data_IF_393685585145
#
_entry.id   IF_393685585145
#
_cell.length_a   1.000
_cell.length_b   1.000
_cell.length_c   1.000
_cell.angle_alpha   90.00
_cell.angle_beta   90.00
_cell.angle_gamma   90.00
#
_symmetry.space_group_name_H-M   'P 1'
#
loop_
_entity.id
_entity.type
_entity.pdbx_description
1 polymer ?
#
# COMPACT_ATOMS: atom_id res chain seq x y z
N UNK A 1 -52.80 91.94 15.93
CA UNK A 1 -53.87 92.73 16.42
C UNK A 1 -55.19 91.55 16.74
N UNK A 2 -55.40 91.15 17.65
CA UNK A 2 -56.54 90.41 18.34
C UNK A 2 -57.61 91.16 18.09
N UNK A 3 -58.70 90.28 18.47
CA UNK A 3 -60.61 90.37 18.36
C UNK A 3 -60.77 89.59 18.89
N UNK A 4 -61.62 89.89 19.99
CA UNK A 4 -61.95 88.36 20.95
C UNK A 4 -63.26 87.88 20.87
N UNK A 5 -63.05 86.15 21.30
CA UNK A 5 -64.47 85.40 20.83
C UNK A 5 -65.52 85.75 21.97
N UNK A 6 -66.63 85.85 21.30
CA UNK A 6 -68.10 86.33 22.09
C UNK A 6 -68.71 85.01 22.61
N UNK A 7 -69.08 85.04 24.28
CA UNK A 7 -68.82 83.49 25.08
C UNK A 7 -70.94 83.70 25.33
N UNK A 8 -71.46 84.40 24.70
CA UNK A 8 -73.30 84.57 24.78
C UNK A 8 -74.02 83.69 24.60
N UNK A 9 -73.80 82.09 24.79
CA UNK A 9 -74.49 81.19 24.16
C UNK A 9 -74.67 79.95 25.07
N UNK A 10 -74.99 80.01 26.59
CA UNK A 10 -74.67 78.97 27.40
C UNK A 10 -76.11 79.20 28.48
N UNK A 11 -76.89 78.89 28.12
CA UNK A 11 -78.28 79.09 28.92
C UNK A 11 -78.47 77.77 28.95
N UNK A 12 -78.32 77.15 30.27
CA UNK A 12 -79.06 75.74 30.38
C UNK A 12 -80.70 76.47 30.75
N UNK A 13 -81.36 75.74 30.84
CA UNK A 13 -82.68 76.04 30.98
C UNK A 13 -83.27 74.13 31.68
N UNK A 14 -84.12 74.36 33.22
CA UNK A 14 -84.09 73.30 33.85
C UNK A 14 -85.62 73.61 34.46
N UNK A 15 -86.50 72.89 34.03
CA UNK A 15 -87.68 72.37 34.02
C UNK A 15 -88.39 71.44 33.50
N UNK A 16 -88.53 70.08 34.20
CA UNK A 16 -89.65 69.36 34.14
C UNK A 16 -89.51 67.73 34.63
N UNK A 17 -90.41 67.50 35.99
CA UNK A 17 -90.07 66.55 36.80
C UNK A 17 -90.35 65.46 36.30
N UNK A 18 -89.80 64.13 36.76
CA UNK A 18 -89.98 62.46 36.21
C UNK A 18 -91.69 62.01 36.53
N UNK A 19 -92.09 61.06 35.81
CA UNK A 19 -93.29 60.11 36.00
C UNK A 19 -92.71 59.02 36.58
N UNK A 20 -93.62 58.14 37.11
CA UNK A 20 -92.83 57.27 37.83
C UNK A 20 -93.10 55.75 37.40
N UNK A 21 -91.55 55.09 36.84
CA UNK A 21 -91.58 53.58 36.31
C UNK A 21 -91.74 53.05 37.36
N UNK A 22 -91.92 51.84 37.90
CA UNK A 22 -92.27 51.00 38.80
C UNK A 22 -93.11 49.82 38.07
N UNK A 23 -92.62 48.77 37.33
CA UNK A 23 -92.84 47.39 37.28
C UNK A 23 -92.31 46.54 36.09
N UNK A 24 -90.99 47.40 34.87
CA UNK A 24 -90.10 46.78 34.30
C UNK A 24 -89.03 46.09 34.73
N UNK A 25 -88.49 46.69 36.12
CA UNK A 25 -87.35 46.01 36.38
C UNK A 25 -86.92 44.53 36.36
N UNK A 26 -87.84 43.86 37.30
CA UNK A 26 -87.56 42.41 37.41
C UNK A 26 -87.95 41.23 36.45
N UNK A 27 -88.99 41.78 35.07
CA UNK A 27 -88.36 41.18 33.69
C UNK A 27 -87.32 41.52 33.06
N UNK A 28 -86.77 42.16 32.90
CA UNK A 28 -85.40 42.93 32.51
C UNK A 28 -84.03 41.85 32.98
N UNK A 29 -84.55 41.79 34.54
CA UNK A 29 -83.38 41.17 35.11
C UNK A 29 -83.05 40.04 34.78
N UNK A 30 -84.34 39.39 35.02
CA UNK A 30 -84.44 37.90 34.58
C UNK A 30 -83.98 38.00 33.29
N UNK A 31 -84.67 38.35 32.30
CA UNK A 31 -84.15 38.32 31.02
C UNK A 31 -82.20 38.19 30.79
N UNK A 32 -81.92 39.46 31.43
CA UNK A 32 -80.27 39.66 31.65
C UNK A 32 -79.69 38.67 32.06
N UNK A 33 -80.36 37.41 33.18
CA UNK A 33 -79.74 36.89 33.86
C UNK A 33 -79.64 35.49 33.14
N UNK A 34 -80.64 35.39 32.46
CA UNK A 34 -80.93 34.46 31.27
C UNK A 34 -79.77 34.25 30.06
N UNK A 35 -79.90 35.49 29.29
CA UNK A 35 -78.67 35.80 28.66
C UNK A 35 -77.35 35.65 29.06
N UNK A 36 -76.96 35.97 30.06
CA UNK A 36 -75.74 36.27 31.08
C UNK A 36 -75.14 34.55 30.81
N UNK A 37 -76.61 33.73 31.87
CA UNK A 37 -76.13 32.14 31.22
C UNK A 37 -76.20 31.40 30.45
N UNK A 38 -77.06 31.99 29.44
CA UNK A 38 -76.54 31.24 28.14
C UNK A 38 -75.55 31.63 27.39
N UNK A 39 -74.95 32.80 27.59
CA UNK A 39 -73.61 33.59 27.20
C UNK A 39 -72.48 32.42 28.06
N UNK A 40 -72.71 31.89 29.26
CA UNK A 40 -71.65 31.44 29.94
C UNK A 40 -71.67 29.82 29.50
N UNK A 41 -72.68 29.26 29.50
CA UNK A 41 -72.91 28.35 29.17
C UNK A 41 -72.12 27.95 27.69
N UNK A 42 -72.44 28.76 26.64
CA UNK A 42 -72.15 28.70 25.35
C UNK A 42 -70.29 28.87 24.94
N UNK A 43 -69.78 29.77 26.05
CA UNK A 43 -68.42 29.93 26.47
C UNK A 43 -68.09 28.48 26.79
N UNK A 44 -68.67 28.03 27.99
CA UNK A 44 -67.99 26.87 28.81
C UNK A 44 -68.39 25.68 27.25
N UNK A 45 -69.12 25.32 26.73
CA UNK A 45 -69.39 24.69 25.84
C UNK A 45 -68.10 24.93 24.33
N UNK A 46 -67.90 26.13 23.91
CA UNK A 46 -66.94 26.60 23.18
C UNK A 46 -65.33 26.02 23.54
N UNK A 47 -65.16 26.66 24.97
CA UNK A 47 -64.24 26.07 25.75
C UNK A 47 -64.09 24.83 26.08
N UNK A 48 -64.78 24.11 25.50
CA UNK A 48 -64.70 22.35 25.77
C UNK A 48 -64.55 21.54 24.46
N UNK A 49 -64.73 22.36 23.85
CA UNK A 49 -64.75 21.82 22.19
C UNK A 49 -63.23 22.70 21.45
N UNK A 50 -62.60 23.49 22.37
CA UNK A 50 -61.59 23.68 21.78
C UNK A 50 -60.51 23.06 22.04
N UNK A 51 -59.83 22.16 20.75
CA UNK A 51 -59.23 20.95 20.32
C UNK A 51 -57.55 21.29 20.78
N UNK A 52 -56.98 21.08 21.71
CA UNK A 52 -55.72 21.95 22.21
C UNK A 52 -54.74 21.74 20.92
N UNK A 53 -53.68 22.79 21.05
CA UNK A 53 -52.75 22.93 19.44
C UNK A 53 -51.53 21.97 20.27
N UNK A 54 -51.14 20.65 19.79
CA UNK A 54 -50.29 20.57 20.01
C UNK A 54 -48.67 20.98 19.56
N UNK A 55 -47.64 21.26 19.92
CA UNK A 55 -45.93 21.38 19.72
C UNK A 55 -45.68 20.36 19.64
N UNK A 56 -45.33 19.24 18.25
CA UNK A 56 -45.03 18.48 18.00
C UNK A 56 -43.23 18.50 17.67
N UNK A 57 -42.40 17.65 17.88
CA UNK A 57 -41.13 17.36 17.34
C UNK A 57 -41.40 15.84 16.64
N UNK A 58 -40.41 15.56 15.28
CA UNK A 58 -40.41 14.48 14.63
C UNK A 58 -39.04 13.71 15.57
N UNK A 59 -39.45 12.61 15.59
CA UNK A 59 -38.47 11.51 16.11
C UNK A 59 -36.92 11.28 15.13
N UNK A 60 -35.93 11.94 15.17
CA UNK A 60 -34.96 11.49 14.37
C UNK A 60 -34.34 10.30 14.51
N UNK A 61 -34.21 9.43 13.62
CA UNK A 61 -33.67 8.24 13.79
C UNK A 61 -32.37 8.32 13.63
N UNK A 62 -31.08 8.39 14.23
CA UNK A 62 -30.00 8.45 13.76
C UNK A 62 -29.17 7.12 13.74
N UNK A 63 -29.67 6.49 12.66
CA UNK A 63 -28.85 5.42 11.98
C UNK A 63 -27.96 6.41 12.15
N UNK A 64 -26.76 5.13 11.89
CA UNK A 64 -24.92 5.50 11.96
C UNK A 64 -24.85 5.59 10.45
N UNK A 65 -25.65 6.41 9.73
CA UNK A 65 -25.55 6.77 8.53
C UNK A 65 -24.72 7.52 7.73
N UNK A 66 -23.68 7.03 7.34
CA UNK A 66 -22.91 7.52 5.87
C UNK A 66 -22.87 8.99 5.62
N UNK A 67 -21.56 9.41 6.58
CA UNK A 67 -20.70 9.82 5.75
C UNK A 67 -20.17 8.57 4.39
N UNK A 68 -20.42 8.97 3.37
CA UNK A 68 -20.18 8.03 2.48
C UNK A 68 -17.94 8.52 1.77
N UNK A 69 -17.93 8.05 2.85
CA UNK A 69 -16.43 7.75 3.47
C UNK A 69 -15.89 6.75 2.76
N UNK A 70 -14.81 6.60 1.29
CA UNK A 70 -14.61 5.65 0.95
C UNK A 70 -14.28 4.65 2.27
N UNK A 71 -14.37 3.38 2.43
CA UNK A 71 -13.72 2.04 3.31
C UNK A 71 -12.60 1.91 3.07
N UNK A 72 -11.47 3.44 3.69
CA UNK A 72 -10.41 2.73 4.34
C UNK A 72 -10.82 1.57 5.16
N UNK A 73 -9.70 0.88 5.11
CA UNK A 73 -9.98 -0.19 5.69
C UNK A 73 -8.74 0.09 6.96
N UNK A 74 -9.35 0.16 8.20
CA UNK A 74 -9.09 0.47 9.23
C UNK A 74 -7.18 0.59 8.98
N UNK A 75 -5.89 1.72 8.87
CA UNK A 75 -5.27 2.02 8.87
C UNK A 75 -4.33 1.30 10.04
N UNK A 76 -4.04 0.45 10.63
CA UNK A 76 -3.12 -0.10 11.53
C UNK A 76 -2.04 0.60 11.88
N UNK A 77 -1.54 0.92 10.88
CA UNK A 77 -0.03 1.24 10.63
C UNK A 77 0.57 2.24 9.61
N UNK A 78 1.39 2.94 9.81
CA UNK A 78 1.66 3.75 8.16
C UNK A 78 2.90 3.96 8.93
N UNK A 79 4.28 3.58 7.36
CA UNK A 79 5.71 4.09 7.54
C UNK A 79 5.86 4.87 5.98
N UNK A 80 6.72 5.52 6.65
CA UNK A 80 7.08 6.28 5.13
C UNK A 80 8.72 5.33 4.69
N UNK A 81 9.07 5.51 3.61
CA UNK A 81 10.40 4.67 2.93
C UNK A 81 11.06 5.47 1.60
N UNK A 82 11.54 4.15 0.75
CA UNK A 82 11.30 4.32 -0.86
C UNK A 82 11.55 3.27 -1.91
N UNK A 83 11.19 3.89 -3.12
CA UNK A 83 11.12 2.66 -3.64
C UNK A 83 12.41 2.31 -4.77
N UNK A 84 12.57 0.96 -4.11
CA UNK A 84 13.83 0.43 -4.59
C UNK A 84 13.86 -0.81 -5.65
N UNK A 85 14.68 -0.66 -6.75
CA UNK A 85 14.81 -2.42 -7.32
C UNK A 85 14.85 -3.30 -6.12
N UNK A 86 14.21 -4.17 -6.36
CA UNK A 86 14.88 -5.98 -5.89
C UNK A 86 16.25 -6.09 -6.79
N UNK A 87 16.97 -5.71 -8.29
CA UNK A 87 17.30 -6.29 -8.35
C UNK A 87 18.47 -5.15 -9.11
N UNK A 88 19.31 -4.67 -8.19
CA UNK A 88 20.42 -4.03 -8.65
C UNK A 88 21.78 -4.02 -8.56
N UNK A 89 22.64 -3.76 -9.67
CA UNK A 89 24.11 -4.17 -8.92
C UNK A 89 24.60 -2.97 -9.87
N UNK A 90 26.32 -2.49 -8.53
CA UNK A 90 27.00 -1.97 -9.62
C UNK A 90 27.98 -2.71 -10.49
N UNK A 91 27.97 -2.52 -11.86
CA UNK A 91 28.79 -3.26 -12.63
C UNK A 91 30.21 -3.11 -12.83
N UNK A 92 30.90 -3.73 -12.45
CA UNK A 92 32.57 -3.10 -12.07
C UNK A 92 33.72 -4.14 -13.20
N UNK A 93 34.80 -3.71 -13.45
CA UNK A 93 35.65 -4.29 -14.42
C UNK A 93 36.10 -5.38 -13.20
N UNK A 94 36.40 -6.81 -14.21
CA UNK A 94 37.29 -7.52 -13.01
C UNK A 94 38.34 -7.33 -13.26
N UNK A 95 39.57 -6.83 -14.21
CA UNK A 95 40.69 -6.32 -14.10
C UNK A 95 40.47 -4.94 -14.50
N UNK A 96 41.92 -4.36 -14.27
CA UNK A 96 42.32 -2.78 -14.04
C UNK A 96 42.78 -2.46 -15.98
N UNK A 97 41.83 -1.58 -16.45
CA UNK A 97 42.60 -1.08 -17.94
C UNK A 97 41.94 0.18 -17.93
N UNK A 98 42.07 0.65 -18.86
CA UNK A 98 41.90 2.18 -19.10
C UNK A 98 40.33 1.56 -20.59
N UNK A 99 39.43 2.62 -19.45
CA UNK A 99 37.76 2.25 -21.03
C UNK A 99 38.44 2.87 -22.18
N UNK A 100 37.92 2.15 -23.13
CA UNK A 100 38.32 2.17 -24.35
C UNK A 100 37.15 2.85 -25.19
N UNK A 101 35.98 1.75 -24.98
CA UNK A 101 34.18 1.62 -24.96
C UNK A 101 33.35 1.81 -23.88
N UNK A 102 32.26 2.61 -24.36
CA UNK A 102 31.51 2.78 -23.18
C UNK A 102 30.01 2.50 -24.60
N UNK A 103 29.21 1.19 -24.39
CA UNK A 103 28.04 0.91 -25.33
C UNK A 103 26.51 1.66 -24.98
N UNK A 104 26.68 2.28 -23.46
CA UNK A 104 25.27 2.09 -23.03
C UNK A 104 25.58 4.01 -22.43
N UNK A 105 24.24 4.68 -21.88
CA UNK A 105 24.20 5.82 -21.77
C UNK A 105 23.03 5.79 -20.76
N UNK A 106 22.78 6.54 -19.49
CA UNK A 106 21.64 6.57 -18.43
C UNK A 106 20.20 6.62 -19.05
N UNK A 107 19.44 5.60 -18.46
CA UNK A 107 18.24 5.22 -19.36
C UNK A 107 17.94 4.13 -19.92
N UNK A 108 19.16 3.85 -20.76
CA UNK A 108 19.63 2.80 -21.59
C UNK A 108 18.80 1.31 -20.95
N UNK A 109 17.62 0.70 -21.88
CA UNK A 109 17.97 -0.94 -21.65
C UNK A 109 18.75 -1.78 -21.93
N UNK A 110 18.98 -2.87 -21.40
CA UNK A 110 20.35 -3.70 -21.90
C UNK A 110 19.80 -5.08 -21.18
N UNK A 111 20.09 -6.00 -22.31
CA UNK A 111 19.87 -7.82 -21.87
C UNK A 111 20.86 -8.15 -21.34
N UNK A 112 21.08 -8.92 -20.60
CA UNK A 112 21.57 -10.35 -19.88
C UNK A 112 22.78 -10.47 -20.72
N UNK A 113 24.02 -10.45 -20.55
CA UNK A 113 25.27 -10.85 -21.18
C UNK A 113 25.61 -9.98 -22.12
N UNK A 114 24.66 -8.78 -22.73
CA UNK A 114 25.03 -7.20 -23.80
C UNK A 114 26.30 -6.96 -23.05
N UNK A 115 27.06 -6.18 -24.28
CA UNK A 115 28.67 -5.37 -24.07
C UNK A 115 28.24 -3.95 -23.21
N UNK A 116 28.24 -3.89 -22.40
CA UNK A 116 28.37 -2.22 -21.48
C UNK A 116 29.37 -1.74 -22.04
N UNK A 117 30.66 -2.04 -21.43
CA UNK A 117 31.77 -1.44 -22.03
C UNK A 117 32.99 -2.63 -22.12
N UNK A 118 34.11 -1.96 -22.94
CA UNK A 118 35.65 -2.88 -23.40
C UNK A 118 36.48 -1.80 -22.76
N UNK A 119 37.13 -2.60 -22.16
CA UNK A 119 38.88 -1.99 -21.71
C UNK A 119 39.59 -2.39 -22.73
N UNK A 120 40.85 -1.52 -23.23
CA UNK A 120 41.69 -1.81 -23.65
C UNK A 120 42.34 -3.11 -23.55
N UNK A 121 42.72 -3.65 -24.80
CA UNK A 121 42.83 -5.14 -24.25
C UNK A 121 44.08 -6.00 -25.08
N UNK A 122 45.12 -4.40 -25.81
CA UNK A 122 45.93 -4.98 -26.57
C UNK A 122 46.99 -5.52 -26.22
N UNK A 123 47.48 -5.41 -24.85
CA UNK A 123 48.52 -6.57 -24.32
C UNK A 123 47.59 -7.79 -23.83
N UNK A 124 46.31 -8.20 -23.76
CA UNK A 124 45.37 -8.92 -23.56
C UNK A 124 45.75 -10.16 -24.96
N UNK A 125 45.04 -9.67 -25.93
CA UNK A 125 45.29 -10.01 -27.20
C UNK A 125 46.90 -10.44 -27.80
N UNK A 126 48.13 -9.94 -27.53
CA UNK A 126 49.02 -10.60 -27.58
C UNK A 126 49.52 -11.47 -26.35
N UNK A 127 49.28 -11.63 -25.31
CA UNK A 127 49.46 -12.70 -24.51
C UNK A 127 48.50 -14.31 -25.15
N UNK A 128 47.23 -13.82 -25.34
CA UNK A 128 46.49 -14.65 -26.02
C UNK A 128 47.54 -15.57 -27.51
N UNK A 129 47.83 -14.48 -27.85
CA UNK A 129 48.74 -15.07 -29.71
C UNK A 129 50.10 -15.96 -28.98
N UNK A 130 50.63 -15.09 -28.08
CA UNK A 130 51.84 -15.99 -27.30
C UNK A 130 51.38 -17.36 -26.84
N UNK A 131 50.46 -17.25 -26.20
CA UNK A 131 50.07 -18.72 -25.98
C UNK A 131 49.54 -19.54 -26.34
N UNK A 132 48.75 -19.20 -27.62
CA UNK A 132 48.49 -20.38 -29.10
C UNK A 132 49.80 -20.33 -29.99
N UNK A 133 50.91 -19.77 -29.95
CA UNK A 133 51.96 -19.50 -30.87
C UNK A 133 52.91 -20.89 -29.56
N UNK A 134 53.09 -21.11 -28.62
CA UNK A 134 53.22 -22.40 -27.49
C UNK A 134 52.19 -23.27 -27.64
N UNK A 135 51.01 -23.26 -27.57
CA UNK A 135 49.97 -24.62 -28.44
C UNK A 135 50.61 -25.15 -29.24
N UNK A 136 51.05 -24.38 -30.80
CA UNK A 136 51.46 -24.79 -31.77
C UNK A 136 52.53 -25.44 -31.84
N UNK A 137 53.71 -24.83 -30.80
CA UNK A 137 55.19 -25.51 -30.61
C UNK A 137 54.78 -27.02 -29.98
N UNK A 138 53.99 -26.86 -29.33
CA UNK A 138 53.80 -28.59 -28.50
C UNK A 138 53.29 -29.58 -29.69
N UNK A 139 52.42 -28.80 -30.33
CA UNK A 139 51.30 -29.79 -31.69
C UNK A 139 52.90 -30.23 -32.52
N UNK A 140 54.03 -29.44 -32.28
CA UNK A 140 54.80 -29.85 -33.27
C UNK A 140 55.73 -31.12 -32.51
N UNK A 141 55.97 -30.63 -31.65
CA UNK A 141 56.78 -31.51 -30.51
C UNK A 141 55.83 -33.14 -30.61
N UNK A 142 54.43 -33.06 -30.47
CA UNK A 142 53.48 -34.07 -30.58
C UNK A 142 54.01 -34.86 -31.74
N UNK A 143 54.44 -34.77 -33.29
CA UNK A 143 54.30 -34.77 -34.09
C UNK A 143 55.60 -35.83 -34.00
N UNK A 144 56.64 -34.89 -33.63
CA UNK A 144 58.07 -35.72 -34.07
C UNK A 144 57.86 -37.01 -33.22
N UNK A 145 57.59 -36.78 -31.77
CA UNK A 145 57.49 -37.69 -31.09
C UNK A 145 56.91 -38.84 -31.59
N UNK A 146 55.24 -38.58 -32.05
CA UNK A 146 54.40 -39.60 -32.73
C UNK A 146 55.32 -40.36 -33.77
N UNK A 147 56.51 -39.65 -34.81
CA UNK A 147 56.95 -40.60 -35.34
C UNK A 147 58.11 -41.10 -34.93
N UNK A 148 58.93 -40.67 -34.21
CA UNK A 148 59.90 -41.40 -33.22
C UNK A 148 59.24 -42.48 -32.38
N UNK A 149 58.11 -42.71 -31.56
CA UNK A 149 57.51 -44.12 -31.61
C UNK A 149 57.18 -44.87 -32.46
N UNK A 150 56.56 -44.32 -33.26
CA UNK A 150 55.89 -45.04 -34.15
C UNK A 150 57.16 -46.00 -35.26
N UNK A 151 58.74 -45.60 -35.31
CA UNK A 151 59.09 -46.17 -35.60
C UNK A 151 59.72 -46.73 -34.96
N UNK A 152 60.28 -46.83 -33.74
CA UNK A 152 61.13 -47.53 -32.93
C UNK A 152 60.07 -49.01 -32.53
N UNK A 153 58.34 -48.61 -31.90
CA UNK A 153 57.91 -49.42 -32.27
C UNK A 153 57.68 -50.75 -33.30
N UNK A 154 57.84 -50.37 -34.97
CA UNK A 154 57.60 -51.13 -35.93
C UNK A 154 59.13 -51.84 -35.39
N UNK A 155 60.20 -51.27 -35.44
CA UNK A 155 61.11 -51.91 -35.27
C UNK A 155 61.41 -53.01 -34.30
N UNK A 156 60.84 -52.49 -32.93
CA UNK A 156 61.18 -53.62 -31.85
C UNK A 156 59.87 -55.01 -32.19
N UNK A 157 58.61 -54.43 -32.66
CA UNK A 157 58.27 -55.78 -33.45
C UNK A 157 58.40 -56.52 -34.49
N UNK A 158 59.09 -55.68 -35.22
CA UNK A 158 60.12 -57.03 -36.18
C UNK A 158 61.22 -57.28 -36.10
N UNK A 159 61.78 -57.24 -34.81
CA UNK A 159 62.95 -57.84 -33.92
C UNK A 159 62.44 -58.90 -33.10
N UNK A 160 60.93 -59.06 -32.60
CA UNK A 160 60.59 -59.66 -31.64
C UNK A 160 59.92 -61.34 -32.75
N UNK A 161 58.95 -60.65 -34.31
CA UNK A 161 59.02 -60.90 -35.02
C UNK A 161 60.23 -62.39 -35.61
N UNK A 162 61.16 -61.62 -35.92
CA UNK A 162 61.99 -62.46 -36.61
C UNK A 162 62.85 -63.37 -35.34
N UNK A 163 62.63 -63.42 -34.12
CA UNK A 163 63.39 -64.39 -33.31
C UNK A 163 62.31 -65.11 -32.80
N UNK A 164 61.22 -64.80 -33.09
CA UNK A 164 60.20 -65.99 -32.94
C UNK A 164 59.79 -67.16 -33.73
N UNK A 165 60.43 -66.26 -34.53
CA UNK A 165 60.63 -67.73 -36.32
C UNK A 165 62.22 -68.49 -36.19
N UNK A 166 62.90 -67.57 -35.78
CA UNK A 166 64.16 -68.28 -35.22
C UNK A 166 64.93 -67.58 -34.21
N UNK A 167 65.12 -68.14 -32.94
CA UNK A 167 65.43 -67.93 -31.46
C UNK A 167 67.00 -67.03 -32.20
N UNK A 168 67.89 -68.28 -32.81
CA UNK A 168 69.42 -67.71 -33.20
C UNK A 168 69.63 -66.81 -34.63
N UNK A 169 68.56 -65.88 -34.84
CA UNK A 169 69.38 -64.70 -36.29
C UNK A 169 69.18 -63.61 -35.23
N UNK A 170 68.25 -63.60 -33.54
CA UNK A 170 68.65 -61.99 -33.07
C UNK A 170 69.39 -62.24 -31.44
N UNK A 171 69.67 -61.90 -31.10
CA UNK A 171 70.29 -61.99 -29.14
C UNK A 171 69.53 -61.47 -28.23
N UNK A 172 68.82 -62.18 -27.22
CA UNK A 172 68.22 -61.70 -26.23
C UNK A 172 68.30 -59.83 -25.87
N UNK A 173 69.64 -59.66 -25.97
CA UNK A 173 70.17 -58.30 -25.41
C UNK A 173 69.58 -57.35 -26.72
N UNK A 174 69.33 -57.99 -28.07
CA UNK A 174 68.63 -57.01 -29.30
C UNK A 174 67.32 -56.62 -29.07
N UNK A 175 66.71 -57.91 -28.24
CA UNK A 175 65.33 -57.51 -27.92
C UNK A 175 65.13 -56.60 -27.00
N UNK A 176 65.79 -56.56 -25.98
CA UNK A 176 65.58 -55.70 -24.90
C UNK A 176 65.90 -54.30 -25.02
N UNK A 177 66.72 -54.63 -25.67
CA UNK A 177 67.62 -52.77 -26.69
C UNK A 177 66.29 -51.96 -27.35
N UNK A 178 65.72 -53.10 -28.26
CA UNK A 178 64.85 -52.53 -29.49
C UNK A 178 63.24 -52.09 -28.28
N UNK A 179 62.76 -53.26 -27.10
CA UNK A 179 61.99 -52.99 -26.60
C UNK A 179 61.91 -51.29 -25.41
N UNK A 180 63.17 -51.60 -24.90
CA UNK A 180 63.61 -50.30 -24.46
C UNK A 180 63.48 -48.94 -25.19
N UNK A 181 64.15 -49.12 -26.03
CA UNK A 181 64.14 -47.87 -26.97
C UNK A 181 62.62 -47.60 -27.20
N UNK A 182 62.17 -48.21 -27.88
CA UNK A 182 60.47 -48.03 -27.68
C UNK A 182 59.50 -47.64 -26.75
N UNK A 183 59.74 -48.29 -25.38
CA UNK A 183 59.31 -47.88 -24.05
C UNK A 183 60.25 -45.96 -23.76
N UNK A 184 61.14 -45.61 -24.17
CA UNK A 184 61.58 -44.71 -24.26
C UNK A 184 60.92 -43.60 -25.55
N UNK A 185 60.92 -44.04 -26.44
CA UNK A 185 59.99 -43.26 -27.39
C UNK A 185 58.53 -43.26 -26.86
N UNK A 186 57.66 -44.24 -26.50
CA UNK A 186 56.68 -43.95 -25.56
C UNK A 186 56.39 -43.19 -24.67
N UNK A 187 57.44 -43.14 -23.94
CA UNK A 187 57.68 -42.34 -22.63
C UNK A 187 57.66 -40.44 -23.10
N UNK A 188 58.77 -40.56 -24.31
CA UNK A 188 58.37 -38.95 -24.49
C UNK A 188 57.30 -38.63 -25.73
N UNK A 189 56.66 -39.32 -26.30
CA UNK A 189 55.61 -38.84 -26.87
C UNK A 189 54.44 -38.39 -25.42
N UNK A 190 53.91 -39.08 -24.28
CA UNK A 190 53.00 -39.30 -23.41
C UNK A 190 53.81 -37.59 -22.60
N UNK A 191 54.52 -37.76 -22.66
CA UNK A 191 55.88 -36.35 -22.40
C UNK A 191 55.56 -35.23 -23.14
N UNK A 192 55.32 -35.44 -24.28
CA UNK A 192 54.88 -34.18 -25.37
C UNK A 192 53.58 -34.01 -25.71
N UNK A 193 52.48 -35.21 -25.14
CA UNK A 193 50.88 -34.83 -24.81
C UNK A 193 50.78 -34.24 -23.62
N UNK A 194 51.48 -34.29 -22.18
CA UNK A 194 51.60 -33.52 -21.44
C UNK A 194 51.88 -32.20 -21.68
N UNK A 195 52.77 -31.65 -22.39
CA UNK A 195 53.13 -30.55 -22.72
C UNK A 195 52.19 -29.60 -23.26
N UNK A 196 51.77 -30.16 -24.29
CA UNK A 196 50.16 -29.86 -24.88
C UNK A 196 49.51 -29.37 -24.03
N UNK A 197 49.03 -30.49 -23.35
CA UNK A 197 47.86 -30.21 -22.63
C UNK A 197 48.15 -28.91 -21.21
N UNK A 198 49.02 -28.93 -21.13
CA UNK A 198 49.78 -27.77 -20.40
C UNK A 198 49.66 -26.24 -21.10
N UNK A 199 50.05 -26.21 -22.28
CA UNK A 199 50.18 -25.09 -23.28
C UNK A 199 48.33 -24.56 -23.64
N UNK A 200 47.60 -25.80 -23.47
CA UNK A 200 46.39 -25.16 -23.82
C UNK A 200 46.01 -24.59 -22.86
N UNK A 201 46.02 -25.11 -21.14
CA UNK A 201 45.32 -24.60 -19.99
C UNK A 201 46.16 -23.13 -19.88
N UNK A 202 47.35 -22.74 -20.73
CA UNK A 202 47.69 -21.43 -20.38
C UNK A 202 46.80 -20.67 -21.55
N UNK A 203 46.40 -21.13 -22.18
CA UNK A 203 46.11 -20.68 -23.68
C UNK A 203 44.41 -20.26 -23.21
N UNK A 204 43.73 -21.13 -22.09
CA UNK A 204 42.68 -20.92 -22.07
C UNK A 204 42.40 -19.90 -20.68
N UNK A 205 43.29 -19.80 -20.05
CA UNK A 205 43.73 -18.93 -18.84
C UNK A 205 44.29 -17.49 -20.15
N UNK A 206 44.76 -17.13 -20.94
CA UNK A 206 44.90 -16.04 -21.64
C UNK A 206 43.47 -15.74 -22.73
N UNK A 207 42.85 -16.36 -23.13
CA UNK A 207 41.84 -16.08 -23.42
C UNK A 207 40.52 -15.14 -22.34
N UNK A 208 40.41 -16.16 -20.97
CA UNK A 208 39.62 -15.90 -19.59
C UNK A 208 39.67 -14.21 -19.36
N UNK A 209 41.43 -13.88 -19.62
CA UNK A 209 41.76 -12.86 -18.60
C UNK A 209 41.30 -11.84 -20.30
N UNK A 210 41.70 -11.99 -21.25
CA UNK A 210 41.04 -10.82 -22.59
C UNK A 210 39.60 -11.57 -22.09
N UNK A 211 38.84 -12.32 -22.19
CA UNK A 211 37.02 -11.81 -21.92
C UNK A 211 37.03 -10.81 -20.84
N UNK A 212 37.76 -11.33 -19.99
CA UNK A 212 37.76 -10.11 -18.20
C UNK A 212 37.96 -8.99 -19.12
N UNK A 213 38.03 -8.42 -20.01
CA UNK A 213 38.11 -6.61 -20.40
C UNK A 213 36.86 -6.36 -21.19
N UNK A 214 36.03 -7.45 -21.27
CA UNK A 214 34.39 -7.32 -21.66
C UNK A 214 33.79 -6.76 -20.75
N UNK A 215 33.62 -5.86 -20.47
CA UNK A 215 32.19 -5.66 -19.36
C UNK A 215 30.77 -6.25 -19.84
N UNK A 216 30.19 -6.84 -19.16
CA UNK A 216 28.32 -7.43 -19.16
C UNK A 216 27.87 -6.88 -18.46
N UNK A 217 26.61 -7.07 -19.03
CA UNK A 217 25.40 -7.00 -18.01
C UNK A 217 25.12 -8.13 -17.65
N UNK A 218 25.34 -8.16 -16.30
CA UNK A 218 25.00 -9.39 -15.34
C UNK A 218 23.23 -9.83 -15.41
N UNK A 219 22.25 -8.86 -15.36
CA UNK A 219 20.99 -9.53 -15.82
C UNK A 219 20.11 -8.38 -17.06
N UNK A 220 19.03 -8.61 -17.41
CA UNK A 220 18.36 -7.73 -18.03
C UNK A 220 17.96 -6.76 -17.30
N UNK A 221 17.94 -5.35 -17.78
CA UNK A 221 17.55 -4.11 -17.09
C UNK A 221 17.48 -2.80 -17.26
N UNK A 222 17.78 -1.57 -16.92
CA UNK A 222 17.97 -0.07 -16.65
C UNK A 222 18.66 0.44 -16.60
N UNK A 223 20.25 0.78 -17.22
CA UNK A 223 21.27 1.30 -16.44
C UNK A 223 20.92 2.88 -15.74
N UNK A 224 20.90 2.63 -14.58
CA UNK A 224 20.47 3.85 -13.41
C UNK A 224 21.59 5.40 -13.81
N UNK A 225 22.82 4.76 -13.74
CA UNK A 225 23.73 5.88 -13.73
C UNK A 225 24.75 5.30 -14.26
N UNK A 226 25.98 5.80 -14.97
CA UNK A 226 27.26 6.21 -15.26
C UNK A 226 28.05 6.10 -14.67
N UNK A 227 28.70 5.75 -13.96
CA UNK A 227 30.23 6.12 -13.12
C UNK A 227 31.32 6.30 -13.63
N UNK A 228 31.58 6.05 -14.57
CA UNK A 228 32.80 6.01 -15.85
C UNK A 228 32.62 6.17 -16.69
N UNK A 229 33.70 6.86 -17.40
CA UNK A 229 33.62 7.87 -18.73
C UNK A 229 34.72 6.93 -19.89
N UNK A 230 34.41 6.79 -21.34
CA UNK A 230 36.00 6.57 -21.99
C UNK A 230 37.02 7.38 -21.44
N UNK A 231 37.41 6.38 -21.67
CA UNK A 231 39.37 7.10 -21.54
C UNK A 231 39.92 7.29 -19.62
N UNK A 232 38.88 6.67 -18.87
CA UNK A 232 39.15 6.71 -17.38
C UNK A 232 39.96 5.10 -17.35
N UNK A 233 40.76 4.69 -16.27
CA UNK A 233 41.29 3.83 -16.13
C UNK A 233 40.07 3.48 -14.59
N UNK A 234 39.65 2.41 -14.97
CA UNK A 234 38.59 1.54 -13.70
C UNK A 234 39.74 0.38 -13.30
N UNK A 235 39.17 -0.41 -11.97
CA UNK A 235 39.79 -1.52 -11.56
C UNK A 235 38.62 -2.30 -10.65
N UNK A 236 39.35 -3.45 -10.40
CA UNK A 236 38.14 -4.04 -9.35
C UNK A 236 37.93 -3.33 -8.27
N UNK A 237 36.61 -3.41 -7.57
CA UNK A 237 36.34 -2.55 -6.50
C UNK A 237 37.09 -3.73 -5.45
N UNK A 238 38.43 -3.40 -4.93
CA UNK A 238 38.95 -3.97 -3.94
C UNK A 238 39.43 -2.64 -2.87
N UNK A 239 38.80 -2.39 -1.81
CA UNK A 239 38.76 -1.94 -0.66
C UNK A 239 39.66 -0.83 -0.36
N UNK A 240 38.99 0.52 -0.50
CA UNK A 240 39.40 1.60 -0.48
C UNK A 240 40.39 2.97 -1.16
N UNK A 241 40.42 2.46 -2.59
CA UNK A 241 41.18 3.02 -3.38
C UNK A 241 40.65 4.05 -4.22
N UNK A 242 41.06 5.36 -4.19
CA UNK A 242 40.73 6.54 -5.47
C UNK A 242 40.44 5.83 -6.62
N UNK A 243 40.81 4.62 -7.06
CA UNK A 243 40.06 4.46 -8.62
C UNK A 243 38.68 3.31 -8.33
N UNK A 244 37.61 4.31 -9.25
CA UNK A 244 36.40 4.37 -9.07
C UNK A 244 36.57 2.30 -9.86
N UNK A 245 35.80 1.66 -9.15
CA UNK A 245 35.61 0.61 -9.23
C UNK A 245 34.20 -0.04 -10.25
N UNK A 246 32.95 0.87 -10.15
CA UNK A 246 31.65 0.58 -10.56
C UNK A 246 31.82 1.44 -12.09
N UNK A 247 31.77 0.98 -13.31
CA UNK A 247 31.55 1.42 -14.53
C UNK A 247 30.15 1.83 -14.51
N UNK A 248 29.10 1.15 -14.30
CA UNK A 248 27.67 1.64 -14.48
C UNK A 248 26.97 1.02 -13.43
N UNK A 249 26.03 1.39 -12.76
CA UNK A 249 25.03 1.05 -12.17
C UNK A 249 23.38 0.46 -12.52
N UNK A 250 23.15 -0.33 -12.96
CA UNK A 250 21.92 -0.81 -13.43
C UNK A 250 21.00 -1.62 -12.76
N UNK A 251 19.19 -1.44 -12.65
CA UNK A 251 18.50 -2.06 -11.92
C UNK A 251 17.19 -2.89 -13.11
N UNK A 252 16.90 -3.98 -12.27
CA UNK A 252 15.33 -4.39 -12.93
C UNK A 252 14.42 -3.31 -12.99
N UNK A 253 13.88 -2.78 -13.71
CA UNK A 253 12.57 -1.88 -12.57
C UNK A 253 11.35 -2.42 -12.87
N UNK A 254 11.19 -4.40 -13.57
CA UNK A 254 10.12 -4.61 -13.40
C UNK A 254 9.95 -5.22 -12.39
N UNK A 255 11.04 -5.38 -10.91
CA UNK A 255 11.25 -5.62 -9.84
C UNK A 255 11.16 -4.52 -8.44
N UNK A 256 10.15 -3.57 -8.55
CA UNK A 256 10.01 -2.60 -8.01
C UNK A 256 9.99 -2.98 -6.44
N UNK A 257 10.02 -2.65 -5.48
CA UNK A 257 9.46 -2.88 -4.13
C UNK A 257 10.06 -1.14 -3.35
N UNK A 258 9.03 -1.40 -2.24
CA UNK A 258 9.04 0.00 -1.27
C UNK A 258 9.60 -0.23 0.18
N UNK A 259 11.17 -0.27 0.28
CA UNK A 259 11.45 -0.68 1.71
C UNK A 259 11.30 0.66 2.92
N UNK A 260 10.50 0.62 3.58
CA UNK A 260 9.77 1.04 4.86
C UNK A 260 10.68 0.44 5.91
N UNK A 261 10.93 2.05 6.60
CA UNK A 261 11.79 1.90 8.27
C UNK A 261 9.77 1.81 8.91
N UNK A 262 9.55 0.71 9.53
CA UNK A 262 8.55 0.84 10.74
C UNK A 262 9.28 1.03 11.84
N UNK A 263 8.30 1.31 13.32
CA UNK A 263 9.10 1.39 14.62
C UNK A 263 8.74 0.14 15.18
N UNK A 264 9.34 -0.71 15.89
CA UNK A 264 9.62 -1.81 16.43
C UNK A 264 8.69 -1.83 17.41
N UNK A 265 7.74 -0.99 18.23
CA UNK A 265 6.34 -0.84 18.68
C UNK A 265 5.23 -1.72 17.70
N UNK A 266 5.60 -1.47 16.33
CA UNK A 266 4.26 -1.91 15.65
C UNK A 266 4.67 -3.03 14.60
N UNK A 267 5.86 -3.77 14.52
CA UNK A 267 6.31 -4.73 13.94
C UNK A 267 5.43 -5.99 14.19
N UNK A 268 5.55 -6.37 15.82
CA UNK A 268 3.95 -7.36 15.48
C UNK A 268 2.62 -7.41 14.90
N UNK A 269 2.28 -6.47 14.57
CA UNK A 269 1.20 -6.22 13.68
C UNK A 269 1.47 -6.78 12.04
N UNK A 270 2.71 -7.19 11.78
CA UNK A 270 3.35 -6.67 10.02
C UNK A 270 4.00 -8.60 10.21
N UNK A 271 3.16 -8.67 9.28
CA UNK A 271 2.95 -10.06 8.63
C UNK A 271 3.37 -10.08 7.40
N UNK A 272 4.47 -11.11 6.65
CA UNK A 272 4.37 -11.63 5.15
C UNK A 272 2.92 -11.65 4.75
N UNK A 273 3.04 -11.11 3.57
CA UNK A 273 1.85 -11.69 2.30
C UNK A 273 0.33 -10.38 3.05
N UNK A 274 0.74 -9.60 4.08
CA UNK A 274 0.06 -8.51 4.69
C UNK A 274 -0.26 -7.42 3.37
N UNK A 275 -1.68 -7.35 2.94
CA UNK A 275 -1.69 -6.29 1.40
C UNK A 275 -1.70 -4.63 2.41
N UNK A 276 -1.37 -4.15 1.40
CA UNK A 276 -0.53 -2.62 2.24
C UNK A 276 -0.98 -1.50 0.44
N UNK A 277 -1.07 -0.28 1.18
CA UNK A 277 -1.44 0.78 0.25
C UNK A 277 -0.08 1.54 0.02
N UNK A 278 0.38 1.79 -0.73
CA UNK A 278 1.42 2.40 -1.58
C UNK A 278 1.00 3.91 -2.24
N UNK A 279 1.28 4.95 -1.27
CA UNK A 279 1.22 5.96 -2.47
C UNK A 279 2.29 6.73 -2.36
N UNK A 280 2.76 6.99 -3.55
CA UNK A 280 3.88 8.23 -3.83
C UNK A 280 4.08 9.56 -3.68
N UNK A 281 5.07 10.05 -2.86
CA UNK A 281 5.36 11.51 -2.86
C UNK A 281 5.03 12.10 -3.99
N UNK A 282 5.42 11.05 -4.98
CA UNK A 282 5.22 12.35 -6.38
C UNK A 282 3.64 11.99 -6.82
N UNK A 283 3.23 11.16 -6.94
CA UNK A 283 1.66 10.92 -6.88
C UNK A 283 0.83 11.41 -5.96
N UNK A 284 0.36 11.88 -4.87
CA UNK A 284 -0.56 11.75 -3.71
C UNK A 284 -1.45 11.25 -4.04
N UNK A 285 -2.43 11.88 -5.10
CA UNK A 285 -3.95 11.37 -5.37
C UNK A 285 -3.56 9.60 -5.95
N UNK A 286 -2.56 9.03 -6.36
CA UNK A 286 -2.89 7.84 -6.66
C UNK A 286 -2.19 6.78 -5.80
N UNK A 287 -2.46 5.87 -5.23
CA UNK A 287 -2.65 4.99 -4.40
C UNK A 287 -2.52 3.26 -5.35
N UNK A 288 -1.27 2.99 -5.04
CA UNK A 288 -0.72 1.78 -5.60
C UNK A 288 -0.93 0.23 -4.55
N UNK A 289 -1.47 -1.09 -5.06
CA UNK A 289 -1.45 -1.94 -4.28
C UNK A 289 -0.40 -2.63 -3.70
N UNK A 290 -0.15 -2.91 -2.43
CA UNK A 290 1.24 -3.68 -2.05
C UNK A 290 0.99 -4.55 -1.72
N UNK A 291 1.78 -5.37 -0.96
CA UNK A 291 2.32 -6.94 -0.41
C UNK A 291 3.12 -6.64 0.42
N UNK A 292 3.43 -6.87 1.77
CA UNK A 292 4.35 -7.22 2.54
C UNK A 292 5.02 -8.30 2.06
N UNK A 293 6.21 -8.16 1.28
CA UNK A 293 7.22 -9.40 1.28
C UNK A 293 7.89 -10.19 1.81
N UNK A 294 8.39 -9.54 2.87
CA UNK A 294 9.46 -10.21 3.73
C UNK A 294 9.38 -8.41 4.93
N UNK A 295 9.56 -8.75 6.14
CA UNK A 295 10.54 -8.09 7.76
C UNK A 295 11.78 -8.03 7.67
N UNK A 296 12.64 -8.01 7.63
CA UNK A 296 13.81 -7.69 7.42
C UNK A 296 14.28 -7.89 9.53
N UNK A 297 14.56 -9.31 9.63
CA UNK A 297 15.03 -9.69 10.86
C UNK A 297 16.54 -9.10 11.88
N UNK A 298 16.37 -7.83 11.41
CA UNK A 298 17.24 -6.59 12.18
C UNK A 298 16.57 -5.62 12.45
N UNK A 299 16.76 -4.87 13.29
CA UNK A 299 16.46 -3.69 13.95
C UNK A 299 17.51 -3.02 13.79
N UNK A 300 17.13 -1.27 13.56
CA UNK A 300 17.93 -0.29 13.88
C UNK A 300 17.98 0.29 15.20
N UNK A 301 19.11 -0.37 16.09
CA UNK A 301 19.28 0.64 17.30
C UNK A 301 18.93 2.17 17.53
N UNK A 302 19.60 2.81 16.70
CA UNK A 302 19.47 4.35 16.35
C UNK A 302 18.19 5.01 16.28
N UNK A 303 17.42 4.56 15.06
CA UNK A 303 16.09 5.01 15.09
C UNK A 303 15.03 4.01 15.47
N UNK A 304 15.44 2.65 16.52
CA UNK A 304 14.21 1.82 17.06
C UNK A 304 13.48 1.50 15.62
N UNK A 305 13.81 1.36 14.72
CA UNK A 305 12.83 0.53 13.39
C UNK A 305 13.79 -0.25 12.70
N UNK A 306 12.34 -1.07 12.27
CA UNK A 306 12.90 -2.50 11.50
C UNK A 306 12.30 -2.47 9.82
N UNK A 307 13.34 -2.69 9.33
CA UNK A 307 12.71 -2.88 7.65
C UNK A 307 12.18 -3.68 7.33
N UNK A 308 10.52 -3.06 6.52
CA UNK A 308 9.66 -4.22 6.09
C UNK A 308 10.05 -3.94 4.17
N UNK A 309 9.97 -5.07 3.45
CA UNK A 309 9.71 -4.76 2.09
C UNK A 309 8.49 -5.11 1.96
N UNK A 310 7.56 -3.88 0.61
CA UNK A 310 6.73 -4.61 0.18
C UNK A 310 6.87 -4.25 -0.87
N UNK A 311 5.97 -5.61 -1.67
CA UNK A 311 6.27 -5.80 -3.37
C UNK A 311 5.32 -4.43 -3.86
N UNK A 312 5.14 -4.10 -5.04
CA UNK A 312 4.39 -3.41 -5.68
C UNK A 312 3.62 -3.99 -6.82
N UNK A 313 2.54 -4.23 -6.34
CA UNK A 313 1.56 -5.30 -7.33
C UNK A 313 1.54 -4.74 -8.82
N UNK A 314 0.71 -3.31 -8.38
CA UNK A 314 0.77 -2.58 -9.78
C UNK A 314 2.07 -1.93 -10.54
N UNK A 315 1.61 -2.45 -12.13
CA UNK A 315 3.31 -1.92 -12.89
C UNK A 315 2.16 -1.07 -13.14
N UNK A 316 3.21 0.12 -12.78
CA UNK A 316 2.98 1.54 -13.62
C UNK A 316 4.96 2.50 -14.01
N UNK A 317 4.95 2.60 -15.57
CA UNK A 317 6.07 3.13 -15.74
C UNK A 317 6.54 4.15 -14.98
N UNK A 318 5.54 5.15 -14.30
CA UNK A 318 5.74 6.21 -13.42
C UNK A 318 6.60 6.21 -12.23
N UNK A 319 6.71 5.12 -11.70
CA UNK A 319 7.29 4.81 -10.55
C UNK A 319 8.33 4.33 -11.07
N UNK A 320 9.49 5.11 -10.41
CA UNK A 320 11.26 4.90 -10.51
C UNK A 320 11.74 4.50 -9.41
N UNK A 321 12.56 4.18 -9.07
CA UNK A 321 14.11 3.57 -8.12
C UNK A 321 14.13 5.13 -7.29
N UNK A 322 14.37 5.09 -6.18
CA UNK A 322 14.81 6.40 -5.00
C UNK A 322 13.85 7.78 -4.77
N UNK A 323 12.19 7.56 -5.60
CA UNK A 323 11.13 7.79 -5.06
C UNK A 323 10.58 7.69 -3.21
N UNK A 324 10.50 8.68 -3.22
CA UNK A 324 9.79 8.34 -1.60
C UNK A 324 8.50 8.28 -1.59
N UNK A 325 8.18 7.61 -1.03
CA UNK A 325 6.52 6.25 -0.84
C UNK A 325 6.33 6.18 0.69
N UNK A 326 4.75 6.53 0.66
CA UNK A 326 4.50 6.01 2.17
C UNK A 326 3.92 5.03 1.93
N UNK A 327 3.73 4.03 2.98
CA UNK A 327 3.16 2.84 2.78
C UNK A 327 1.83 2.64 4.29
N UNK A 328 0.95 2.73 4.04
CA UNK A 328 -0.14 2.64 4.82
C UNK A 328 -0.30 0.74 5.26
N UNK A 329 -0.33 -0.29 5.83
CA UNK A 329 -0.35 -1.36 6.07
C UNK A 329 -2.01 -1.77 6.72
N UNK A 330 -3.05 -2.40 5.78
CA UNK A 330 -4.21 -2.61 5.97
C UNK A 330 -4.11 -3.70 6.73
N UNK A 331 -5.04 -3.83 7.58
CA UNK A 331 -5.38 -5.00 8.26
C UNK A 331 -6.20 -5.98 7.65
N UNK A 332 -5.53 -7.24 8.03
CA UNK A 332 -6.16 -8.40 6.87
C UNK A 332 -7.68 -8.00 7.25
N UNK A 333 -8.86 -8.21 5.94
CA UNK A 333 -9.96 -8.36 5.80
C UNK A 333 -10.41 -9.73 6.79
N UNK A 334 -10.34 -9.62 8.15
CA UNK A 334 -11.35 -10.57 8.67
C UNK A 334 -11.92 -10.96 7.99
N UNK A 335 -12.55 -12.28 7.32
CA UNK A 335 -13.75 -12.87 6.64
C UNK A 335 -14.95 -12.30 7.94
N UNK A 336 -15.53 -11.46 7.45
CA UNK A 336 -16.76 -11.44 8.19
C UNK A 336 -17.76 -13.08 8.35
N UNK A 337 -17.26 -13.32 9.00
CA UNK A 337 -18.15 -14.24 9.60
C UNK A 337 -19.29 -13.97 9.32
N UNK A 338 -20.40 -14.19 8.39
CA UNK A 338 -21.67 -14.35 8.99
C UNK A 338 -22.55 -14.66 9.42
N UNK A 339 -22.10 -14.37 10.70
CA UNK A 339 -22.89 -14.52 12.15
C UNK A 339 -23.70 -13.23 11.98
N UNK A 340 -25.21 -13.97 12.02
CA UNK A 340 -26.24 -13.19 12.38
C UNK A 340 -26.30 -11.70 12.41
N UNK A 341 -26.91 -11.09 10.82
CA UNK A 341 -26.85 -9.53 10.98
C UNK A 341 -27.55 -9.48 13.01
N UNK A 342 -26.54 -9.05 13.63
CA UNK A 342 -27.19 -8.19 14.81
C UNK A 342 -27.97 -7.48 14.52
N UNK A 343 -29.66 -7.23 15.07
CA UNK A 343 -30.41 -6.46 14.54
C UNK A 343 -29.91 -4.88 14.79
N UNK A 344 -30.18 -4.14 13.88
CA UNK A 344 -29.10 -2.78 13.19
C UNK A 344 -29.89 -2.00 15.03
N UNK A 345 -29.86 -1.93 15.46
CA UNK A 345 -30.52 -1.13 16.79
C UNK A 345 -30.38 0.27 16.19
N UNK A 346 -31.22 0.45 15.53
CA UNK A 346 -31.61 2.19 15.28
C UNK A 346 -32.04 2.79 16.42
N UNK A 347 -30.90 3.34 17.06
CA UNK A 347 -30.93 4.44 18.22
C UNK A 347 -31.76 5.71 17.67
N UNK A 348 -32.53 6.05 18.17
CA UNK A 348 -33.81 7.64 17.52
C UNK A 348 -33.49 8.55 19.05
N UNK A 349 -33.08 9.57 18.56
CA UNK A 349 -32.96 10.66 19.08
C UNK A 349 -34.48 11.97 19.37
N UNK A 350 -34.61 11.84 20.87
CA UNK A 350 -35.76 13.03 21.23
C UNK A 350 -34.92 13.98 22.12
N UNK A 351 -36.04 15.12 21.87
CA UNK A 351 -35.63 16.31 23.06
C UNK A 351 -36.23 16.02 23.91
N UNK A 352 -35.23 16.03 25.16
CA UNK A 352 -35.14 15.94 26.92
C UNK A 352 -36.99 16.23 27.02
N UNK A 353 -37.16 17.49 26.49
CA UNK A 353 -38.36 17.86 27.08
C UNK A 353 -39.73 16.21 26.70
N UNK A 354 -39.57 16.27 25.38
CA UNK A 354 -40.54 14.85 25.28
C UNK A 354 -40.61 13.63 26.15
N UNK A 355 -39.79 13.50 26.84
CA UNK A 355 -39.53 12.64 27.87
C UNK A 355 -40.97 12.87 29.14
N UNK A 356 -41.74 11.98 29.29
CA UNK A 356 -41.62 12.07 30.36
C UNK A 356 -41.61 10.92 31.53
N UNK A 357 -42.11 10.85 33.07
CA UNK A 357 -41.47 9.86 34.05
C UNK A 357 -42.89 9.79 34.78
N UNK A 358 -43.18 8.43 35.49
CA UNK A 358 -44.20 8.53 36.21
C UNK A 358 -44.31 7.00 36.99
N UNK A 359 -43.43 7.25 38.47
CA UNK A 359 -43.56 5.33 38.89
C UNK A 359 -42.59 5.26 38.49
N UNK A 360 -41.75 6.03 37.75
CA UNK A 360 -40.23 5.10 37.83
C UNK A 360 -40.37 4.29 36.05
N UNK A 361 -41.32 4.79 35.61
CA UNK A 361 -41.14 4.19 33.70
C UNK A 361 -41.17 5.59 32.94
N UNK A 362 -40.25 5.58 32.17
CA UNK A 362 -40.40 6.68 31.22
C UNK A 362 -41.00 6.44 29.89
N UNK A 363 -41.76 7.08 29.32
CA UNK A 363 -42.36 7.40 28.49
C UNK A 363 -42.55 8.64 27.21
N UNK A 364 -43.28 8.44 25.97
CA UNK A 364 -42.88 9.46 25.55
C UNK A 364 -44.76 9.70 24.79
N UNK A 365 -45.17 10.76 24.65
CA UNK A 365 -46.66 10.82 23.56
C UNK A 365 -46.59 10.49 22.39
N UNK A 366 -47.11 9.63 21.65
CA UNK A 366 -47.03 9.44 20.20
C UNK A 366 -48.30 10.60 19.53
N UNK A 367 -48.25 11.23 18.84
CA UNK A 367 -49.10 12.13 17.98
C UNK A 367 -49.46 10.96 16.85
N UNK A 368 -50.57 9.91 16.63
CA UNK A 368 -50.89 9.12 15.55
C UNK A 368 -52.56 9.69 15.22
N UNK A 369 -52.20 10.24 13.73
CA UNK A 369 -54.04 10.19 13.27
C UNK A 369 -54.49 11.56 14.11
N UNK A 370 -54.03 12.47 14.82
CA UNK A 370 -54.58 13.61 15.99
C UNK A 370 -54.68 12.78 16.96
N UNK A 371 -54.49 12.33 17.63
CA UNK A 371 -54.67 11.38 18.78
C UNK A 371 -53.30 11.58 19.28
N UNK A 372 -53.39 11.54 20.91
CA UNK A 372 -52.67 11.02 21.91
C UNK A 372 -52.24 9.76 21.92
N UNK A 373 -51.32 8.93 21.67
CA UNK A 373 -50.85 7.60 22.25
C UNK A 373 -49.87 7.46 23.28
N UNK A 374 -49.89 6.76 24.61
CA UNK A 374 -48.84 6.47 25.78
C UNK A 374 -47.78 5.27 25.30
N UNK A 375 -46.71 5.69 24.57
CA UNK A 375 -45.97 4.56 24.82
C UNK A 375 -44.76 4.87 25.67
N UNK A 376 -44.23 3.58 25.96
CA UNK A 376 -42.88 3.39 26.71
C UNK A 376 -41.92 3.29 26.33
N UNK A 377 -40.84 4.07 26.73
CA UNK A 377 -39.49 3.90 26.23
C UNK A 377 -38.25 3.56 27.02
N UNK A 378 -37.27 3.29 26.09
CA UNK A 378 -36.25 2.69 26.73
C UNK A 378 -35.09 4.02 26.77
N UNK A 379 -34.44 4.42 27.53
CA UNK A 379 -33.50 5.79 27.42
C UNK A 379 -32.43 5.34 27.92
N UNK A 380 -31.51 6.24 26.66
CA UNK A 380 -29.73 5.88 27.35
C UNK A 380 -29.44 7.37 27.55
N UNK A 381 -27.69 7.57 27.60
CA UNK A 381 -27.66 8.97 28.51
C UNK A 381 -28.26 9.97 27.36
N UNK A 382 -28.23 11.07 28.18
CA UNK A 382 -28.84 12.68 27.57
C UNK A 382 -27.14 12.83 27.45
N UNK A 383 -27.32 13.72 26.41
CA UNK A 383 -26.14 14.34 25.50
C UNK A 383 -26.39 15.23 24.12
N UNK A 384 -26.06 16.89 24.68
CA UNK A 384 -26.58 17.84 24.08
C UNK A 384 -28.14 18.62 23.71
N UNK A 385 -28.67 17.83 24.97
CA UNK A 385 -30.61 18.10 25.01
C UNK A 385 -31.10 17.73 24.58
N UNK A 386 -30.65 16.88 24.02
CA UNK A 386 -31.20 15.14 23.24
C UNK A 386 -30.98 13.81 24.00
N UNK A 387 -31.73 13.11 23.54
CA UNK A 387 -32.37 11.72 24.84
C UNK A 387 -31.96 10.54 23.29
N UNK A 388 -31.18 9.58 23.88
CA UNK A 388 -30.96 8.86 23.21
C UNK A 388 -32.14 7.73 23.36
N UNK A 389 -32.94 6.98 22.66
CA UNK A 389 -34.24 6.39 23.02
C UNK A 389 -33.09 4.81 22.25
N UNK A 390 -33.19 4.31 22.99
CA UNK A 390 -32.56 2.37 22.67
C UNK A 390 -34.14 1.14 22.15
N UNK A 391 -34.97 1.70 22.78
CA UNK A 391 -36.82 1.00 22.14
C UNK A 391 -37.57 1.50 22.63
N UNK A 392 -38.72 1.49 22.08
CA UNK A 392 -40.09 2.09 21.84
C UNK A 392 -40.56 2.85 20.55
N UNK A 393 -39.44 3.54 19.86
CA UNK A 393 -39.87 4.17 18.72
C UNK A 393 -38.75 3.75 17.23
N UNK A 394 -39.11 3.94 16.66
CA UNK A 394 -38.96 3.55 15.15
C UNK A 394 -38.11 4.62 14.50
N UNK A 395 -38.49 5.52 14.60
CA UNK A 395 -38.07 7.31 14.17
C UNK A 395 -38.98 7.42 12.90
N UNK A 396 -39.16 8.88 12.90
CA UNK A 396 -40.27 9.42 11.87
C UNK A 396 -41.21 9.30 12.65
N UNK A 397 -41.82 9.20 13.88
CA UNK A 397 -42.72 9.25 14.60
C UNK A 397 -43.02 10.46 15.11
N UNK A 398 -44.29 11.41 15.10
CA UNK A 398 -44.38 12.64 15.74
C UNK A 398 -44.58 12.42 17.67
N UNK A 399 -43.79 13.77 18.28
CA UNK A 399 -43.45 13.34 19.64
C UNK A 399 -44.19 14.18 20.12
N UNK A 400 -45.22 14.54 21.26
CA UNK A 400 -45.58 15.55 21.77
C UNK A 400 -44.14 16.06 22.60
N UNK A 401 -44.33 17.64 22.58
CA UNK A 401 -43.25 18.44 23.50
C UNK A 401 -43.47 19.34 24.39
N UNK A 402 -44.77 20.02 24.24
CA UNK A 402 -45.84 20.80 24.76
C UNK A 402 -46.69 20.97 23.85
N UNK A 403 -47.90 21.86 24.47
CA UNK A 403 -49.06 22.93 24.32
C UNK A 403 -50.01 22.01 24.78
N UNK A 404 -49.79 21.11 25.75
CA UNK A 404 -51.25 20.99 26.83
C UNK A 404 -50.65 20.26 27.86
N UNK A 405 -51.59 20.55 28.67
CA UNK A 405 -51.35 20.61 30.39
C UNK A 405 -51.87 19.52 30.75
N UNK A 406 -52.22 18.76 30.44
CA UNK A 406 -52.51 17.60 30.89
C UNK A 406 -52.94 16.58 29.84
N UNK A 407 -51.78 15.76 29.27
CA UNK A 407 -52.39 15.14 28.05
C UNK A 407 -52.82 13.58 28.49
N UNK A 408 -54.21 13.33 27.99
CA UNK A 408 -54.21 11.90 28.42
C UNK A 408 -54.60 10.79 26.74
N UNK A 409 -54.59 9.68 27.16
CA UNK A 409 -54.75 8.62 26.05
C UNK A 409 -55.51 9.12 25.15
N UNK A 410 -55.87 8.95 23.69
CA UNK A 410 -57.08 9.40 23.11
C UNK A 410 -57.44 10.65 22.61
N UNK A 411 -56.94 11.36 23.13
CA UNK A 411 -57.43 13.06 23.31
C UNK A 411 -56.84 13.64 21.89
N UNK A 412 -57.66 13.99 21.61
CA UNK A 412 -57.67 14.65 20.06
C UNK A 412 -56.66 15.91 20.37
N UNK A 413 -55.93 16.36 19.60
CA UNK A 413 -54.91 17.51 19.18
C UNK A 413 -54.93 17.78 17.77
N UNK A 414 -54.35 18.78 17.72
CA UNK A 414 -54.14 19.54 16.30
C UNK A 414 -52.60 20.04 16.18
N UNK A 415 -52.13 19.12 15.88
CA UNK A 415 -50.70 19.89 15.22
C UNK A 415 -50.13 20.78 14.77
N UNK A 416 -49.44 21.72 15.35
CA UNK A 416 -48.74 23.07 14.44
C UNK A 416 -47.62 22.66 13.44
#
# INVERSE_FOLDING_TARGET
>A
MAAPADLSKLRIDRSTPPAPVRRALGRNLVIFAAAVLVVAVTLIVLRARAVPIAQVVTATASGAGGASGATAGATSVTANGYVVARTKASVSAKTAGRLTFLGVSEGSYVHRGEVIARLDNADFQASVAQAQANVATADASIIEATADRDQTARDAARIREIRERNPNLMSPQDLETATSRAAGAAARYNAAVARKRSAEAGLRLAQASNENTIIRAPFTGTVLRKDAEVGEVVAPSVGGGLTRGAVVTMADLSTLEVEVDVNEAYIGRIASGRPARITLDAYPDTAFRGEVRQVVPTADRQRATVQVKVSILDRDPRILPEMGAKVDFLEPDQPKTAGAAAPTRTTVRVPATALKSDGGASYVWLVRDGRLTKRPVTTGPVSGGFLEVRSGLSGGEQLLVGGVDAPAEGMKVKTQ
#
